data_IF_850004371138
#
_entry.id   IF_850004371138
#
_cell.length_a   1.000
_cell.length_b   1.000
_cell.length_c   1.000
_cell.angle_alpha   90.00
_cell.angle_beta   90.00
_cell.angle_gamma   90.00
#
_symmetry.space_group_name_H-M   'P 1'
#
loop_
_entity.id
_entity.type
_entity.pdbx_description
1 polymer ?
#
# COMPACT_ATOMS: atom_id res chain seq x y z
N UNK A 1 6.67 -9.30 15.89
CA UNK A 1 6.77 -7.63 16.00
C UNK A 1 7.41 -7.10 16.78
N UNK A 2 7.95 -6.02 16.43
CA UNK A 2 8.88 -5.73 17.51
C UNK A 2 8.83 -3.75 17.17
N UNK A 3 8.51 -2.98 18.34
CA UNK A 3 8.73 -1.28 17.99
C UNK A 3 10.21 -1.14 17.96
N UNK A 4 10.31 -0.15 17.33
CA UNK A 4 11.71 0.25 17.21
C UNK A 4 11.64 1.46 17.99
N UNK A 5 12.14 2.39 19.09
CA UNK A 5 12.33 3.12 20.15
C UNK A 5 12.61 4.18 19.20
N UNK A 6 13.87 4.02 18.54
CA UNK A 6 14.45 6.00 18.23
C UNK A 6 13.43 6.42 17.32
N UNK A 7 12.61 5.43 16.52
CA UNK A 7 11.83 6.27 14.97
C UNK A 7 10.58 5.76 15.22
N UNK A 8 10.05 4.94 16.26
CA UNK A 8 8.68 4.57 16.50
C UNK A 8 7.79 3.98 15.23
N UNK A 9 8.98 3.33 14.04
CA UNK A 9 7.91 2.03 13.65
C UNK A 9 8.26 0.46 13.92
N UNK A 10 7.73 0.00 13.58
CA UNK A 10 7.40 -1.47 13.70
C UNK A 10 8.03 -2.34 12.46
N UNK A 11 9.46 -3.62 13.08
CA UNK A 11 9.80 -4.65 12.21
C UNK A 11 8.43 -5.77 12.73
N UNK A 12 8.20 -6.67 11.27
CA UNK A 12 7.28 -7.00 11.74
C UNK A 12 8.27 -8.50 10.52
N UNK A 13 7.95 -9.69 11.04
CA UNK A 13 8.44 -10.67 10.32
C UNK A 13 7.44 -12.00 10.20
N UNK A 14 6.54 -11.93 9.27
CA UNK A 14 5.96 -13.36 8.69
C UNK A 14 6.33 -14.00 8.14
N UNK A 15 6.70 -15.42 9.37
CA UNK A 15 6.95 -16.81 9.39
C UNK A 15 6.29 -18.10 9.42
N UNK A 16 6.51 -18.41 7.88
CA UNK A 16 5.74 -19.90 7.70
C UNK A 16 7.09 -21.01 7.51
N UNK A 17 7.26 -21.69 8.70
CA UNK A 17 8.40 -22.74 9.02
C UNK A 17 8.23 -23.79 7.99
N UNK A 18 7.21 -24.21 7.72
CA UNK A 18 6.82 -25.98 7.07
C UNK A 18 7.20 -25.38 5.78
N UNK A 19 7.15 -23.82 5.17
CA UNK A 19 7.31 -23.57 3.67
C UNK A 19 8.09 -23.10 3.49
N UNK A 20 9.01 -23.08 4.67
CA UNK A 20 10.57 -21.82 4.53
C UNK A 20 10.48 -20.67 4.82
N UNK A 21 9.55 -20.46 4.71
CA UNK A 21 9.35 -18.55 4.34
C UNK A 21 9.64 -17.59 5.10
N UNK A 22 10.17 -16.67 5.35
CA UNK A 22 10.70 -15.68 6.09
C UNK A 22 10.74 -14.33 5.40
N UNK A 23 9.88 -13.44 5.53
CA UNK A 23 9.02 -12.48 5.20
C UNK A 23 9.43 -11.42 5.73
N UNK A 24 10.83 -10.33 6.30
CA UNK A 24 10.41 -9.33 7.26
C UNK A 24 9.79 -8.26 6.36
N UNK A 25 9.16 -7.25 6.99
CA UNK A 25 8.36 -6.05 6.82
C UNK A 25 8.60 -5.37 7.40
N UNK A 26 8.91 -3.97 7.06
CA UNK A 26 8.44 -2.58 8.23
C UNK A 26 6.85 -1.94 7.92
N UNK A 27 6.33 -1.49 9.14
CA UNK A 27 5.70 -0.51 9.23
C UNK A 27 5.70 0.52 9.69
N UNK A 28 5.22 1.58 8.90
CA UNK A 28 5.52 2.73 9.13
C UNK A 28 4.21 3.37 9.49
N UNK A 29 4.25 4.39 10.06
CA UNK A 29 2.82 5.44 10.73
C UNK A 29 2.73 6.64 10.44
N UNK A 30 1.83 7.52 10.25
CA UNK A 30 2.11 9.18 11.16
C UNK A 30 1.67 8.90 12.69
N UNK A 31 2.16 8.73 13.21
CA UNK A 31 2.71 8.57 14.82
C UNK A 31 3.73 7.46 14.76
N UNK A 32 3.95 7.54 16.47
CA UNK A 32 4.59 6.91 16.44
C UNK A 32 4.26 5.55 17.49
N UNK A 33 4.49 4.42 17.27
CA UNK A 33 3.76 3.25 17.96
C UNK A 33 5.00 3.09 19.02
N UNK A 34 4.17 2.83 20.43
CA UNK A 34 4.83 2.86 21.48
C UNK A 34 5.00 1.53 22.23
N UNK A 35 4.40 0.68 21.72
CA UNK A 35 3.99 -0.49 22.84
C UNK A 35 3.02 -1.60 21.53
N UNK A 36 3.58 -3.21 21.77
CA UNK A 36 2.18 -4.11 20.83
C UNK A 36 2.51 -5.11 22.07
N UNK A 37 0.99 -5.00 21.62
CA UNK A 37 0.30 -6.33 22.30
C UNK A 37 -0.33 -7.67 21.66
N UNK A 38 -0.46 -8.62 21.84
CA UNK A 38 -1.14 -9.69 21.07
C UNK A 38 -1.82 -10.29 21.94
N UNK A 39 -3.36 -10.53 22.17
CA UNK A 39 -4.41 -11.53 22.62
C UNK A 39 -4.58 -12.20 21.51
N UNK A 40 -4.15 -13.67 21.30
CA UNK A 40 -5.05 -14.68 20.58
C UNK A 40 -4.25 -14.48 18.77
N UNK A 41 -5.47 -13.42 18.16
CA UNK A 41 -5.04 -13.14 16.90
C UNK A 41 -5.55 -12.14 17.03
N UNK A 42 -5.31 -11.04 18.32
CA UNK A 42 -5.55 -9.72 17.47
C UNK A 42 -4.40 -8.65 18.25
N UNK A 43 -3.52 -8.15 16.96
CA UNK A 43 -2.65 -7.56 17.95
C UNK A 43 -3.09 -6.09 18.09
N UNK A 44 -2.89 -5.67 19.12
CA UNK A 44 -3.11 -4.63 19.92
C UNK A 44 -1.87 -3.60 19.90
N UNK A 45 -1.64 -2.56 19.53
CA UNK A 45 -0.76 -1.07 19.16
C UNK A 45 -1.20 -0.02 20.11
N UNK A 46 -0.37 0.51 20.82
CA UNK A 46 -0.63 1.86 21.28
C UNK A 46 0.14 2.70 20.24
N UNK A 47 -0.36 3.95 19.97
CA UNK A 47 0.29 4.84 18.96
C UNK A 47 -0.09 5.86 19.39
N UNK A 48 1.42 6.92 19.63
CA UNK A 48 0.86 8.10 19.96
C UNK A 48 0.89 9.06 18.78
N UNK A 49 -0.12 9.60 18.25
CA UNK A 49 -0.27 11.09 17.36
C UNK A 49 -0.58 11.84 17.27
N UNK A 50 -0.06 13.02 16.46
CA UNK A 50 -0.16 14.37 16.44
C UNK A 50 -1.72 14.55 15.55
N UNK A 51 -2.43 14.99 16.75
CA UNK A 51 -3.73 15.01 15.86
C UNK A 51 -4.34 16.44 16.14
N UNK A 52 -4.00 17.65 14.98
CA UNK A 52 -4.80 18.58 15.89
C UNK A 52 -3.67 19.81 16.30
N UNK A 53 -2.51 19.28 16.10
CA UNK A 53 -1.24 19.98 17.06
C UNK A 53 -1.54 19.23 18.24
N UNK A 54 -1.90 18.63 18.82
CA UNK A 54 -1.67 18.28 20.01
C UNK A 54 -1.19 16.37 20.59
N UNK A 55 -0.94 15.90 21.03
CA UNK A 55 -0.24 14.64 21.28
C UNK A 55 -1.05 13.77 21.80
N UNK A 56 -1.72 12.68 20.83
CA UNK A 56 -2.80 12.01 21.40
C UNK A 56 -3.17 10.58 21.18
N UNK A 57 -3.08 9.43 22.13
CA UNK A 57 -2.31 7.99 22.18
C UNK A 57 -3.94 7.66 22.79
N UNK A 58 -3.78 6.62 21.27
CA UNK A 58 -4.44 5.76 20.56
C UNK A 58 -4.24 4.11 20.94
N UNK A 59 -5.22 3.16 21.68
CA UNK A 59 -5.11 1.96 21.33
C UNK A 59 -5.87 1.38 20.00
N UNK A 60 -5.23 0.91 19.00
CA UNK A 60 -5.50 0.46 17.90
C UNK A 60 -5.03 -0.89 17.22
N UNK A 61 -6.02 -1.53 16.20
CA UNK A 61 -6.02 -2.99 15.96
C UNK A 61 -5.62 -3.03 14.82
N UNK A 62 -4.89 -3.85 14.20
CA UNK A 62 -5.20 -4.31 13.09
C UNK A 62 -6.12 -5.13 12.38
N UNK A 63 -6.48 -4.70 11.25
CA UNK A 63 -7.89 -5.32 10.15
C UNK A 63 -7.06 -5.32 9.21
N UNK A 64 -7.25 -6.91 8.62
CA UNK A 64 -7.01 -7.12 7.34
C UNK A 64 -8.24 -6.76 6.09
N UNK A 65 -9.28 -6.05 6.57
CA UNK A 65 -10.45 -5.74 5.80
C UNK A 65 -10.14 -4.27 5.41
N UNK A 66 -9.80 -3.59 5.95
CA UNK A 66 -9.37 -1.63 6.28
C UNK A 66 -8.07 -1.42 5.46
N UNK A 67 -8.21 -0.52 4.37
CA UNK A 67 -8.09 0.26 3.65
C UNK A 67 -7.41 1.60 3.82
N UNK A 68 -7.28 1.90 4.88
CA UNK A 68 -6.81 3.48 5.67
C UNK A 68 -6.29 3.10 7.15
N UNK A 69 -5.58 3.54 7.54
CA UNK A 69 -4.87 3.71 8.55
C UNK A 69 -5.58 4.55 9.70
N UNK A 70 -5.85 4.48 10.64
CA UNK A 70 -6.27 5.13 12.33
C UNK A 70 -8.18 4.95 11.81
N UNK A 71 -8.33 3.86 11.32
CA UNK A 71 -9.95 3.99 10.54
C UNK A 71 -11.08 3.69 11.11
N UNK A 72 -12.08 4.76 10.88
CA UNK A 72 -13.50 4.65 11.28
C UNK A 72 -14.22 4.25 9.54
N UNK A 73 -15.14 3.12 10.38
CA UNK A 73 -15.96 2.27 9.20
C UNK A 73 -17.44 3.19 10.03
N UNK A 74 -18.45 2.35 8.59
CA UNK A 74 -19.84 2.46 8.93
C UNK A 74 -20.67 2.33 7.87
N UNK A 75 -21.81 2.13 8.07
CA UNK A 75 -23.04 2.12 6.82
C UNK A 75 -23.23 2.89 6.28
N UNK A 76 -24.13 2.62 5.58
CA UNK A 76 -24.97 3.47 4.28
C UNK A 76 -25.26 4.93 5.32
N UNK A 77 -24.73 6.03 4.50
CA UNK A 77 -24.85 7.04 5.54
C UNK A 77 -24.67 8.14 4.22
N UNK A 78 -24.59 9.85 4.97
CA UNK A 78 -24.10 10.48 3.99
C UNK A 78 -23.66 11.62 4.26
N UNK A 79 -22.82 11.10 5.58
CA UNK A 79 -21.61 12.04 6.28
C UNK A 79 -21.50 10.73 7.40
N UNK A 80 -19.55 11.01 7.50
CA UNK A 80 -19.12 9.69 8.75
C UNK A 80 -18.37 10.95 9.72
N UNK A 81 -18.68 10.60 10.72
CA UNK A 81 -17.52 10.94 12.10
C UNK A 81 -16.11 10.34 12.53
N UNK A 82 -15.33 10.97 12.25
CA UNK A 82 -13.70 11.62 12.52
C UNK A 82 -13.49 12.30 13.71
N UNK A 83 -14.36 12.15 14.69
CA UNK A 83 -14.23 13.39 15.64
C UNK A 83 -12.50 13.03 16.27
N UNK A 84 -12.04 11.79 16.34
CA UNK A 84 -10.54 11.40 16.59
C UNK A 84 -9.53 11.57 15.48
N UNK A 85 -9.45 12.32 14.14
CA UNK A 85 -8.75 12.77 13.16
C UNK A 85 -8.64 14.17 12.79
N UNK A 86 -9.98 14.91 14.00
CA UNK A 86 -9.70 16.18 13.46
C UNK A 86 -8.60 17.45 13.08
N UNK A 87 -8.96 18.15 12.19
CA UNK A 87 -7.51 18.77 11.29
C UNK A 87 -6.48 17.84 10.47
N UNK A 88 -6.48 16.61 10.45
CA UNK A 88 -6.12 15.94 9.77
C UNK A 88 -6.50 15.59 8.30
N UNK A 89 -5.78 15.08 7.16
CA UNK A 89 -6.26 14.96 5.71
C UNK A 89 -6.43 13.24 6.05
N UNK A 90 -7.90 13.01 5.67
CA UNK A 90 -7.67 11.31 5.33
C UNK A 90 -8.64 11.04 4.13
N UNK A 91 -8.29 9.76 4.19
CA UNK A 91 -8.87 9.24 3.00
C UNK A 91 -10.38 8.77 3.16
N UNK A 92 -10.98 9.03 1.92
CA UNK A 92 -12.44 8.35 2.36
C UNK A 92 -12.90 7.30 0.86
N UNK A 93 -13.46 6.45 1.65
CA UNK A 93 -13.86 5.36 1.05
C UNK A 93 -15.29 5.21 1.11
N UNK A 94 -16.15 4.95 -0.40
CA UNK A 94 -17.38 5.03 -0.17
C UNK A 94 -18.44 3.32 -0.78
N UNK A 95 -18.49 2.46 -0.43
CA UNK A 95 -19.01 1.39 -1.16
C UNK A 95 -17.74 0.97 -1.89
N UNK A 96 -16.23 0.94 -1.68
CA UNK A 96 -15.42 0.82 -2.24
C UNK A 96 -14.94 1.45 -3.17
N UNK A 97 -15.00 2.99 -3.70
CA UNK A 97 -14.55 3.49 -4.11
C UNK A 97 -13.90 4.50 -3.72
N UNK A 98 -12.88 4.92 -3.80
CA UNK A 98 -12.43 6.00 -3.73
C UNK A 98 -12.32 7.33 -3.92
N UNK A 99 -12.78 8.16 -2.59
CA UNK A 99 -13.03 9.39 -3.11
C UNK A 99 -11.86 10.55 -2.62
N UNK A 100 -12.04 12.01 -2.99
CA UNK A 100 -10.74 12.71 -2.87
C UNK A 100 -10.69 13.05 -1.60
N UNK A 101 -9.49 13.49 -1.22
CA UNK A 101 -8.85 13.91 -0.07
C UNK A 101 -9.69 14.64 0.67
N UNK A 102 -9.84 14.41 2.38
CA UNK A 102 -10.87 15.41 3.04
C UNK A 102 -9.80 16.01 4.12
N UNK A 103 -10.72 17.04 4.37
CA UNK A 103 -9.97 17.19 5.70
C UNK A 103 -11.43 17.24 6.92
N UNK A 104 -10.56 16.91 7.89
CA UNK A 104 -11.78 16.66 9.13
C UNK A 104 -12.24 17.86 9.86
N UNK A 105 -13.53 18.22 9.80
CA UNK A 105 -13.29 19.73 9.97
C UNK A 105 -13.29 19.51 11.40
N UNK A 106 -13.34 21.16 12.35
CA UNK A 106 -13.26 20.91 13.83
C UNK A 106 -14.90 20.27 14.48
N UNK A 107 -15.65 19.88 13.95
CA UNK A 107 -17.31 18.85 14.12
C UNK A 107 -16.91 17.71 14.21
N UNK A 108 -15.30 17.26 13.58
CA UNK A 108 -15.30 16.05 13.65
C UNK A 108 -16.21 14.81 12.71
N UNK A 109 -17.33 16.02 11.66
CA UNK A 109 -17.91 15.03 10.71
C UNK A 109 -17.75 15.19 9.40
N UNK A 110 -17.05 14.11 8.94
CA UNK A 110 -17.00 14.77 7.24
C UNK A 110 -18.00 14.33 6.22
N UNK A 111 -18.18 15.54 5.28
CA UNK A 111 -19.53 15.20 4.36
C UNK A 111 -19.12 14.51 3.26
N UNK A 112 -19.84 13.45 3.18
CA UNK A 112 -19.36 12.70 1.54
C UNK A 112 -19.77 13.11 0.33
N UNK A 113 -19.73 13.31 -0.68
CA UNK A 113 -19.71 14.34 -2.00
C UNK A 113 -20.47 13.70 -2.45
N UNK A 114 -21.27 12.05 -2.02
CA UNK A 114 -21.90 11.50 -2.46
C UNK A 114 -22.65 10.20 -0.96
N UNK A 115 -23.86 10.26 -0.60
CA UNK A 115 -24.24 9.40 0.18
C UNK A 115 -23.25 7.77 -0.13
N UNK A 116 -22.64 7.36 1.04
CA UNK A 116 -22.50 5.46 0.77
C UNK A 116 -24.14 4.93 0.89
N UNK A 117 -23.75 3.38 0.17
CA UNK A 117 -25.17 2.83 -0.39
C UNK A 117 -25.11 2.00 0.59
N UNK A 118 -23.91 1.37 1.46
CA UNK A 118 -23.78 -0.11 2.25
C UNK A 118 -22.14 0.28 2.95
N UNK A 119 -21.58 0.37 2.62
CA UNK A 119 -20.33 1.20 3.59
C UNK A 119 -19.79 2.41 3.34
N UNK A 120 -18.81 2.87 4.32
CA UNK A 120 -17.79 3.51 4.41
C UNK A 120 -16.74 3.39 5.09
N UNK A 121 -15.89 3.97 4.88
CA UNK A 121 -14.51 3.67 5.74
C UNK A 121 -13.87 5.71 5.55
N UNK A 122 -13.53 5.90 6.74
CA UNK A 122 -12.51 7.16 6.97
C UNK A 122 -11.05 6.99 7.72
N UNK A 123 -10.26 6.76 6.95
CA UNK A 123 -8.96 7.31 7.36
C UNK A 123 -7.65 7.63 7.48
N UNK A 124 -6.67 8.06 7.73
CA UNK A 124 -4.99 8.27 7.27
C UNK A 124 -4.97 7.59 6.15
N UNK A 125 -3.99 8.11 5.28
CA UNK A 125 -3.32 7.54 4.02
C UNK A 125 -2.12 6.83 4.93
N UNK A 126 -2.42 5.88 4.16
CA UNK A 126 -0.91 5.01 4.41
C UNK A 126 -0.65 4.52 2.90
N UNK A 127 0.96 4.56 2.80
CA UNK A 127 1.44 3.89 1.02
C UNK A 127 2.08 2.32 1.09
N UNK A 128 1.76 1.79 0.61
CA UNK A 128 2.70 0.05 0.15
C UNK A 128 3.33 0.32 -0.63
N UNK A 129 4.94 -0.14 -0.38
CA UNK A 129 6.09 0.07 -1.40
C UNK A 129 6.73 -1.55 -1.25
N UNK A 130 7.23 -1.77 -2.19
CA UNK A 130 7.92 -3.76 -2.29
C UNK A 130 8.86 -3.38 -3.39
N UNK A 131 10.53 -3.50 -2.80
CA UNK A 131 11.25 -3.51 -3.83
C UNK A 131 12.25 -4.64 -3.51
N UNK A 132 12.35 -4.87 -4.95
CA UNK A 132 13.28 -5.87 -5.57
C UNK A 132 14.82 -5.92 -5.02
N UNK A 133 15.39 -7.14 -4.56
CA UNK A 133 16.78 -7.09 -4.30
C UNK A 133 17.41 -6.38 -6.04
N UNK A 134 18.86 -5.82 -6.14
CA UNK A 134 19.45 -5.67 -7.00
C UNK A 134 19.29 -6.67 -8.03
N UNK A 135 19.21 -6.83 -9.65
CA UNK A 135 19.15 -7.96 -10.47
C UNK A 135 20.21 -8.40 -10.52
N UNK A 136 20.85 -9.34 -9.91
CA UNK A 136 22.43 -10.25 -10.80
C UNK A 136 21.95 -11.53 -11.32
N UNK A 137 22.36 -11.01 -12.33
CA UNK A 137 22.66 -11.93 -13.60
C UNK A 137 24.09 -13.35 -13.71
N UNK A 138 23.63 -14.42 -13.28
CA UNK A 138 24.66 -15.29 -13.55
C UNK A 138 24.34 -15.74 -15.02
N UNK A 139 25.60 -15.39 -15.44
CA UNK A 139 26.37 -15.63 -16.79
C UNK A 139 26.99 -16.89 -17.21
N UNK A 140 27.76 -18.21 -18.19
CA UNK A 140 28.30 -18.78 -18.37
C UNK A 140 29.61 -18.47 -18.08
N UNK A 141 29.88 -16.85 -18.33
CA UNK A 141 31.14 -16.51 -18.43
C UNK A 141 31.40 -15.61 -16.68
N UNK A 142 30.20 -15.67 -15.59
CA UNK A 142 30.83 -15.51 -14.42
C UNK A 142 29.36 -14.62 -13.45
N UNK A 143 29.46 -14.12 -12.53
CA UNK A 143 28.53 -13.50 -12.41
C UNK A 143 29.14 -11.78 -12.43
N UNK A 144 28.55 -11.05 -13.40
CA UNK A 144 28.04 -9.67 -13.88
C UNK A 144 27.63 -8.83 -13.21
N UNK A 145 28.16 -8.43 -11.84
CA UNK A 145 27.37 -6.90 -10.88
C UNK A 145 27.92 -5.52 -11.57
N UNK A 146 29.10 -5.17 -11.40
CA UNK A 146 29.45 -3.92 -12.33
C UNK A 146 29.12 -3.72 -13.24
N UNK A 147 27.53 -4.48 -14.50
CA UNK A 147 27.80 -3.56 -15.78
C UNK A 147 26.35 -2.94 -15.76
N UNK A 148 26.23 -2.08 -16.40
CA UNK A 148 25.02 -1.68 -16.70
C UNK A 148 23.65 -2.46 -17.26
N UNK A 149 22.82 -2.41 -16.88
CA UNK A 149 21.65 -3.76 -16.89
C UNK A 149 20.55 -2.74 -17.02
N UNK A 150 19.33 -3.44 -17.96
CA UNK A 150 18.10 -2.75 -18.39
C UNK A 150 16.78 -3.70 -18.19
N UNK A 151 16.33 -3.43 -16.78
CA UNK A 151 14.86 -4.09 -17.06
C UNK A 151 14.01 -3.78 -18.72
N UNK A 152 13.24 -4.96 -19.20
CA UNK A 152 13.20 -4.55 -20.39
C UNK A 152 11.17 -4.75 -20.18
N UNK A 153 11.42 -5.88 -19.38
CA UNK A 153 9.59 -6.07 -19.01
C UNK A 153 9.40 -6.43 -17.64
N UNK A 154 8.37 -5.92 -17.33
CA UNK A 154 8.14 -6.68 -16.27
C UNK A 154 6.31 -7.04 -16.25
N UNK A 155 6.38 -8.23 -15.37
CA UNK A 155 4.79 -9.05 -15.73
C UNK A 155 4.62 -9.01 -14.39
N UNK A 156 3.74 -8.81 -13.62
CA UNK A 156 2.97 -8.57 -12.62
C UNK A 156 1.97 -9.47 -12.12
N UNK A 157 1.84 -10.65 -11.74
CA UNK A 157 0.83 -11.59 -11.56
C UNK A 157 0.68 -11.02 -10.18
N UNK A 158 -0.87 -10.87 -10.55
CA UNK A 158 -2.38 -9.98 -9.89
C UNK A 158 -3.35 -10.91 -8.87
N UNK A 159 -3.45 -11.09 -7.69
CA UNK A 159 -4.51 -11.61 -7.53
C UNK A 159 -5.39 -10.20 -6.87
N UNK A 160 -6.89 -10.44 -7.42
CA UNK A 160 -8.21 -9.46 -6.45
C UNK A 160 -7.39 -7.86 -6.14
N UNK A 161 -6.97 -7.53 -7.38
CA UNK A 161 -5.98 -5.92 -7.12
C UNK A 161 -6.99 -5.11 -7.76
N UNK A 162 -6.56 -3.83 -7.47
CA UNK A 162 -7.31 -2.68 -8.10
C UNK A 162 -6.42 -1.52 -8.23
N UNK A 163 -5.30 -1.72 -7.63
CA UNK A 163 -4.54 0.13 -7.68
C UNK A 163 -2.44 -0.81 -7.47
N UNK A 164 -2.15 -0.19 -8.63
CA UNK A 164 -1.11 -0.91 -8.58
C UNK A 164 -0.01 0.16 -9.21
N UNK A 165 1.91 0.61 -9.02
CA UNK A 165 2.01 1.18 -9.51
C UNK A 165 3.69 0.75 -9.43
N UNK A 166 4.40 0.59 -10.93
CA UNK A 166 5.96 -0.28 -11.19
C UNK A 166 6.93 0.95 -11.62
N UNK A 167 7.52 1.10 -10.79
CA UNK A 167 8.99 2.31 -10.69
C UNK A 167 8.02 3.48 -11.29
N UNK A 168 7.34 4.04 -10.28
CA UNK A 168 6.18 5.22 -10.25
C UNK A 168 5.35 5.25 -11.61
N UNK A 169 5.42 4.14 -12.63
CA UNK A 169 4.43 4.24 -13.53
C UNK A 169 3.03 3.78 -13.38
N UNK A 170 1.62 3.99 -13.18
CA UNK A 170 0.50 3.24 -12.95
C UNK A 170 0.05 2.27 -14.00
N UNK A 171 0.22 0.89 -13.68
CA UNK A 171 -0.41 -0.08 -14.56
C UNK A 171 -1.85 0.02 -14.59
N UNK A 172 -2.48 0.56 -15.49
CA UNK A 172 -4.25 0.62 -15.89
C UNK A 172 -4.94 -0.66 -15.59
N UNK A 173 -5.33 -0.92 -14.56
CA UNK A 173 -6.55 -1.83 -13.98
C UNK A 173 -7.66 -1.72 -14.92
N UNK A 174 -8.58 -0.62 -14.64
CA UNK A 174 -9.67 -0.31 -15.56
C UNK A 174 -8.85 0.63 -16.63
N UNK A 175 -10.01 0.51 -17.80
CA UNK A 175 -9.94 0.75 -18.96
C UNK A 175 -11.17 1.84 -19.38
N UNK A 176 -11.19 3.10 -19.38
CA UNK A 176 -12.05 4.25 -19.53
C UNK A 176 -13.10 4.32 -21.07
N UNK A 177 -13.08 2.98 -20.95
CA UNK A 177 -14.15 2.84 -22.05
C UNK A 177 -15.48 2.66 -21.85
N UNK A 178 -16.04 2.63 -20.61
CA UNK A 178 -17.65 1.79 -20.14
C UNK A 178 -18.06 3.31 -19.24
N UNK A 179 -19.21 3.25 -19.86
CA UNK A 179 -20.29 4.65 -19.34
C UNK A 179 -20.43 4.36 -17.61
N UNK A 180 -20.46 5.21 -17.21
CA UNK A 180 -20.44 5.40 -15.22
C UNK A 180 -19.43 4.85 -14.50
N UNK A 181 -18.07 4.63 -14.91
CA UNK A 181 -17.13 4.70 -14.21
C UNK A 181 -16.62 5.50 -12.52
N UNK A 182 -17.07 6.72 -12.79
CA UNK A 182 -16.96 7.31 -11.59
C UNK A 182 -17.56 6.81 -10.92
N UNK A 183 -18.10 6.56 -10.13
CA UNK A 183 -19.07 6.09 -8.79
C UNK A 183 -18.78 5.33 -8.16
N UNK A 184 -18.48 4.05 -9.07
CA UNK A 184 -18.57 2.54 -8.89
C UNK A 184 -17.11 2.58 -8.62
N UNK A 185 -16.68 1.51 -7.45
CA UNK A 185 -15.56 0.72 -7.15
C UNK A 185 -14.88 0.38 -8.42
N UNK A 186 -13.24 0.63 -8.13
CA UNK A 186 -12.23 -0.23 -9.17
C UNK A 186 -12.25 -1.31 -9.06
N UNK A 187 -13.08 -2.39 -9.99
CA UNK A 187 -12.64 -3.95 -10.51
C UNK A 187 -11.88 -4.68 -10.21
N UNK A 188 -11.94 -5.49 -9.00
CA UNK A 188 -10.82 -6.13 -9.03
C UNK A 188 -10.16 -7.05 -9.92
N UNK A 189 -8.73 -7.10 -10.22
CA UNK A 189 -7.98 -8.13 -11.60
C UNK A 189 -7.22 -8.66 -11.18
N UNK A 190 -7.93 -10.14 -11.10
CA UNK A 190 -7.17 -11.20 -11.48
C UNK A 190 -6.25 -11.58 -12.72
N UNK A 191 -4.03 -12.04 -12.65
CA UNK A 191 -3.97 -12.41 -14.04
C UNK A 191 -2.54 -11.75 -13.94
N UNK A 192 -2.39 -11.86 -15.20
CA UNK A 192 -0.87 -11.07 -15.44
C UNK A 192 -1.03 -9.60 -16.00
N UNK A 193 -0.37 -8.45 -15.42
CA UNK A 193 -0.28 -7.51 -16.12
C UNK A 193 0.97 -6.89 -16.71
N UNK A 194 1.09 -6.83 -17.83
CA UNK A 194 2.90 -6.33 -18.03
C UNK A 194 2.99 -5.00 -18.53
N UNK A 195 4.14 -4.72 -17.76
CA UNK A 195 4.50 -2.90 -18.36
C UNK A 195 5.98 -3.57 -19.20
N UNK A 196 5.69 -2.90 -20.30
CA UNK A 196 6.68 -2.74 -21.30
C UNK A 196 7.51 -1.21 -21.03
N UNK A 197 8.75 -1.45 -22.40
CA UNK A 197 9.14 -0.20 -22.51
C UNK A 197 9.91 0.58 -21.24
N UNK A 198 10.42 -0.11 -20.39
CA UNK A 198 11.41 0.81 -19.03
C UNK A 198 12.38 0.96 -19.80
N UNK A 199 12.55 2.51 -19.66
CA UNK A 199 13.78 2.87 -20.53
C UNK A 199 15.17 2.87 -19.35
N UNK A 200 16.14 3.89 -19.78
CA UNK A 200 17.45 3.25 -18.37
C UNK A 200 17.94 1.90 -18.70
N UNK A 201 19.50 2.53 -18.30
CA UNK A 201 20.50 1.43 -17.79
C UNK A 201 20.94 1.88 -16.36
N UNK A 202 20.48 1.04 -15.83
CA UNK A 202 21.05 0.85 -14.18
C UNK A 202 22.34 -0.23 -13.87
N UNK A 203 23.32 0.31 -12.85
CA UNK A 203 23.85 -0.72 -12.26
C UNK A 203 23.35 -1.90 -11.22
N UNK A 204 22.52 -1.54 -10.79
CA UNK A 204 21.25 -2.18 -9.69
C UNK A 204 20.35 -2.28 -10.25
N UNK A 205 19.51 -1.65 -11.41
CA UNK A 205 18.29 -2.50 -12.26
C UNK A 205 17.42 -3.23 -10.96
N UNK A 206 16.98 -2.43 -10.14
CA UNK A 206 16.19 -2.86 -9.53
C UNK A 206 14.43 -2.31 -9.51
N UNK A 207 13.12 -3.18 -9.25
CA UNK A 207 11.84 -3.07 -9.48
C UNK A 207 11.25 -2.33 -8.18
N UNK A 208 10.55 -1.32 -8.11
CA UNK A 208 9.71 -0.75 -7.19
C UNK A 208 8.40 -0.63 -7.37
N UNK A 209 7.33 -1.44 -6.77
CA UNK A 209 6.19 -1.80 -6.82
C UNK A 209 5.55 -0.77 -5.64
N UNK A 210 4.08 -0.59 -5.67
CA UNK A 210 3.93 1.12 -4.81
C UNK A 210 2.38 1.13 -4.91
N UNK A 211 1.82 1.88 -3.85
CA UNK A 211 0.38 2.42 -4.08
C UNK A 211 0.27 4.06 -3.68
N UNK A 212 -0.90 4.39 -3.80
CA UNK A 212 -0.97 5.95 -3.82
C UNK A 212 -2.27 6.22 -3.05
N UNK A 213 -3.08 5.17 -3.79
CA UNK A 213 -4.74 5.11 -3.21
C UNK A 213 -4.79 3.94 -2.21
N UNK A 214 -5.84 3.95 -1.62
CA UNK A 214 -6.36 3.33 -0.51
C UNK A 214 -6.92 1.98 -1.47
N UNK A 215 -6.80 1.29 -1.60
CA UNK A 215 -7.10 -0.26 -2.73
C UNK A 215 -6.47 -1.08 -2.13
N UNK A 216 -7.12 -2.48 -2.63
CA UNK A 216 -6.86 -3.80 -2.64
C UNK A 216 -5.55 -4.16 -3.66
N UNK A 217 -4.34 -4.86 -2.91
CA UNK A 217 -3.08 -5.18 -3.52
C UNK A 217 -2.97 -6.64 -3.11
N UNK A 218 -2.78 -7.32 -4.02
CA UNK A 218 -1.93 -9.23 -3.85
C UNK A 218 -0.98 -8.97 -4.89
N UNK A 219 -0.08 -9.04 -4.45
CA UNK A 219 1.39 -9.29 -5.37
C UNK A 219 1.67 -10.55 -5.02
N UNK A 220 1.07 -11.34 -6.43
CA UNK A 220 1.60 -13.24 -6.27
C UNK A 220 3.18 -13.69 -6.42
N UNK A 221 3.81 -12.41 -7.63
CA UNK A 221 5.30 -12.56 -8.10
C UNK A 221 5.47 -11.45 -9.36
N UNK A 222 6.44 -11.45 -9.70
CA UNK A 222 6.95 -10.62 -10.62
C UNK A 222 8.15 -11.54 -11.21
N UNK A 223 7.84 -11.01 -12.94
CA UNK A 223 8.73 -12.29 -13.79
C UNK A 223 9.30 -10.34 -14.47
N UNK A 224 10.63 -10.54 -14.91
CA UNK A 224 10.83 -9.56 -15.19
C UNK A 224 11.88 -9.65 -17.06
N UNK A 225 12.05 -9.14 -17.88
CA UNK A 225 13.44 -9.61 -18.74
C UNK A 225 14.03 -8.37 -18.99
N UNK A 226 15.50 -8.61 -18.67
CA UNK A 226 16.79 -7.88 -18.83
C UNK A 226 18.27 -7.89 -19.69
N UNK A 227 18.03 -6.81 -20.22
CA UNK A 227 19.15 -6.10 -21.41
C UNK A 227 20.23 -6.23 -20.30
N UNK A 228 21.30 -6.71 -21.06
CA UNK A 228 23.01 -6.64 -20.78
C UNK A 228 23.29 -6.00 -21.87
N UNK A 229 24.24 -4.99 -21.09
CA UNK A 229 25.31 -4.36 -22.59
C UNK A 229 26.49 -5.58 -22.52
N UNK A 230 26.95 -6.49 -23.29
CA UNK A 230 28.09 -6.90 -23.70
C UNK A 230 29.30 -6.17 -24.01
N UNK A 231 29.67 -5.84 -23.05
CA UNK A 231 30.75 -4.82 -22.58
C UNK A 231 31.66 -5.48 -23.73
N UNK A 232 32.05 -4.59 -25.37
CA UNK A 232 33.44 -5.17 -26.10
C UNK A 232 34.33 -5.70 -25.44
#
# INVERSE_FOLDING_TARGET
MIVNGDDGTIAVFSMLRSQNVIAPSEYDTDGDFIDISVDLTTIYTVIKRNINGSDVYYVETFDDELLTDCAVTGGAAASGSASHLIGEEVNLLLDGAVQDNETVPGGGTVTFPRSSASSYEIGLPFTVQAVTMPVDLKLNTGTRIGFKKRIVEVNALLYETQHLKINNILIPIRTLDTVNILDNPVPEFTGTKTLYGILGYSQEAKITVSQDIPAKLTLLGLEYKVATHQGT
#
